data_IF_551961915243
#
_entry.id   IF_551961915243
#
_cell.length_a   1.000
_cell.length_b   1.000
_cell.length_c   1.000
_cell.angle_alpha   90.00
_cell.angle_beta   90.00
_cell.angle_gamma   90.00
#
_symmetry.space_group_name_H-M   'P 1'
#
loop_
_entity.id
_entity.type
_entity.pdbx_description
1 polymer ?
#
# COMPACT_ATOMS: atom_id res chain seq x y z
N UNK A 1 -18.80 9.13 9.07
CA UNK A 1 -18.99 7.68 9.04
C UNK A 1 -18.85 7.26 8.09
N UNK A 2 -19.44 7.79 6.66
CA UNK A 2 -19.78 7.39 5.67
C UNK A 2 -18.12 6.64 4.67
N UNK A 3 -17.02 7.33 4.91
CA UNK A 3 -16.30 7.24 3.92
C UNK A 3 -15.27 5.97 4.66
N UNK A 4 -15.20 5.90 6.08
CA UNK A 4 -14.34 5.00 6.66
C UNK A 4 -14.96 3.37 6.36
N UNK A 5 -16.26 3.29 6.93
CA UNK A 5 -17.15 1.79 6.13
C UNK A 5 -17.05 1.66 4.90
N UNK A 6 -17.09 2.52 4.02
CA UNK A 6 -17.21 2.23 2.78
C UNK A 6 -15.46 1.93 2.12
N UNK A 7 -14.75 2.39 2.95
CA UNK A 7 -13.09 1.85 2.68
C UNK A 7 -12.73 0.58 3.35
N UNK A 8 -13.90 0.38 4.28
CA UNK A 8 -13.65 -0.92 5.33
C UNK A 8 -14.18 -2.22 4.03
N UNK A 9 -15.41 -1.82 3.70
CA UNK A 9 -16.39 -2.68 3.20
C UNK A 9 -15.91 -3.19 2.03
N UNK A 10 -14.90 -2.27 1.10
CA UNK A 10 -14.08 -2.30 -0.46
C UNK A 10 -12.76 -3.13 -0.08
N UNK A 11 -12.34 -2.75 1.05
CA UNK A 11 -11.26 -3.72 1.46
C UNK A 11 -11.27 -5.23 1.01
N UNK A 12 -12.38 -5.25 2.20
CA UNK A 12 -13.34 -6.82 2.43
C UNK A 12 -13.62 -7.20 1.01
N UNK A 13 -14.26 -6.56 0.30
CA UNK A 13 -14.65 -7.74 -0.84
C UNK A 13 -13.40 -7.62 -1.75
N UNK A 14 -12.80 -6.39 -2.01
CA UNK A 14 -11.28 -6.93 -2.86
C UNK A 14 -10.54 -7.93 -2.27
N UNK A 15 -10.01 -8.03 -0.74
CA UNK A 15 -9.54 -9.70 -0.56
C UNK A 15 -9.67 -10.75 -0.73
N UNK A 16 -11.39 -10.64 0.02
CA UNK A 16 -12.19 -12.17 -0.57
C UNK A 16 -11.68 -12.40 -1.88
N UNK A 17 -12.55 -11.44 -3.01
CA UNK A 17 -12.19 -11.88 -4.27
C UNK A 17 -10.79 -12.20 -4.74
N UNK A 18 -9.43 -11.47 -4.20
CA UNK A 18 -8.27 -12.06 -4.87
C UNK A 18 -7.39 -12.75 -4.16
N UNK A 19 -8.08 -13.52 -2.88
CA UNK A 19 -7.64 -14.75 -2.08
C UNK A 19 -7.24 -15.45 -2.97
N UNK A 20 -7.91 -15.95 -3.86
CA UNK A 20 -8.19 -17.26 -4.77
C UNK A 20 -6.59 -17.04 -5.56
N UNK A 21 -6.41 -15.78 -6.00
CA UNK A 21 -5.52 -15.63 -7.43
C UNK A 21 -3.88 -14.99 -6.71
N UNK A 22 -4.10 -14.92 -5.02
CA UNK A 22 -3.35 -14.58 -4.29
C UNK A 22 -2.27 -15.96 -4.15
N UNK A 23 -3.06 -17.08 -3.53
CA UNK A 23 -2.83 -18.42 -3.00
C UNK A 23 -2.37 -19.35 -3.92
N UNK A 24 -2.80 -18.67 -5.31
CA UNK A 24 -2.25 -19.28 -6.70
C UNK A 24 -1.24 -18.80 -7.06
N UNK A 25 -0.54 -17.92 -6.90
CA UNK A 25 1.10 -16.97 -7.32
C UNK A 25 1.67 -17.28 -6.25
N UNK A 26 1.50 -18.39 -5.39
CA UNK A 26 2.60 -18.51 -4.27
C UNK A 26 3.60 -19.51 -4.53
N UNK A 27 3.87 -19.52 -5.99
CA UNK A 27 5.28 -20.09 -6.73
C UNK A 27 6.09 -18.49 -6.97
N UNK A 28 5.29 -17.56 -6.44
CA UNK A 28 6.51 -16.36 -6.97
C UNK A 28 7.25 -15.95 -5.51
N UNK A 29 8.66 -15.60 -5.56
CA UNK A 29 9.26 -15.70 -4.62
C UNK A 29 8.94 -14.57 -4.04
N UNK A 30 8.99 -14.54 -2.46
CA UNK A 30 8.39 -13.59 -1.31
C UNK A 30 8.89 -12.18 -1.40
N UNK A 31 8.40 -11.21 -1.69
CA UNK A 31 8.15 -9.68 -1.90
C UNK A 31 8.98 -9.46 -0.81
N UNK A 32 10.38 -8.73 -1.09
CA UNK A 32 11.43 -8.04 -0.02
C UNK A 32 10.59 -6.40 0.50
N UNK A 33 9.79 -6.59 1.41
CA UNK A 33 9.15 -5.27 1.76
C UNK A 33 10.10 -4.39 3.15
N UNK A 34 9.91 -3.17 3.10
CA UNK A 34 10.72 -2.77 4.49
C UNK A 34 9.55 -3.35 5.55
N UNK A 35 8.62 -4.13 5.76
CA UNK A 35 7.92 -5.02 6.76
C UNK A 35 8.56 -6.21 7.22
N UNK A 36 9.20 -6.75 5.91
CA UNK A 36 10.24 -7.91 6.18
C UNK A 36 11.20 -7.98 5.61
N UNK A 37 11.65 -7.30 5.80
CA UNK A 37 13.28 -6.71 5.49
C UNK A 37 14.38 -7.88 6.11
N UNK A 38 14.27 -8.11 7.21
CA UNK A 38 15.22 -9.16 7.92
C UNK A 38 14.46 -10.32 8.17
N UNK A 39 13.34 -11.20 8.20
CA UNK A 39 12.90 -11.97 8.39
C UNK A 39 11.84 -12.44 7.51
N UNK A 40 11.92 -13.59 6.75
CA UNK A 40 10.75 -14.24 6.13
C UNK A 40 10.29 -15.27 6.65
N UNK A 41 8.94 -15.29 7.13
CA UNK A 41 8.52 -16.28 7.75
C UNK A 41 7.60 -17.82 6.69
N UNK A 42 8.34 -17.95 6.87
CA UNK A 42 8.24 -19.40 6.41
C UNK A 42 6.87 -20.58 7.12
N UNK A 43 6.00 -21.15 6.45
CA UNK A 43 5.07 -21.78 7.15
C UNK A 43 5.38 -23.33 7.99
N UNK A 44 6.56 -23.93 7.41
CA UNK A 44 7.54 -24.94 8.70
C UNK A 44 8.16 -24.59 10.18
N UNK A 45 8.07 -22.95 10.19
CA UNK A 45 8.77 -22.83 11.42
C UNK A 45 8.14 -22.96 12.70
N UNK A 46 8.97 -22.59 13.87
CA UNK A 46 8.26 -22.99 15.12
C UNK A 46 7.67 -21.13 14.83
N UNK A 47 6.57 -21.59 16.16
CA UNK A 47 5.55 -20.29 16.84
C UNK A 47 6.84 -19.24 17.22
N UNK A 48 7.74 -19.33 18.15
CA UNK A 48 8.60 -19.11 18.55
C UNK A 48 10.03 -18.56 17.38
N UNK A 49 9.98 -18.91 16.65
CA UNK A 49 11.23 -18.37 15.88
C UNK A 49 10.38 -17.04 14.89
N UNK A 50 8.91 -17.68 14.67
CA UNK A 50 8.66 -16.39 13.73
C UNK A 50 7.87 -15.38 15.11
N UNK A 51 7.60 -15.55 15.65
CA UNK A 51 7.26 -14.77 16.88
C UNK A 51 8.80 -13.31 16.64
N UNK A 52 9.88 -13.74 17.14
CA UNK A 52 11.34 -13.32 17.10
C UNK A 52 11.69 -12.78 16.21
N UNK A 53 11.19 -13.09 14.69
CA UNK A 53 11.86 -12.82 13.62
C UNK A 53 10.63 -11.46 12.87
N UNK A 54 9.61 -11.80 13.36
CA UNK A 54 7.95 -10.40 13.51
C UNK A 54 8.72 -9.35 14.47
N UNK A 55 9.20 -9.62 15.71
CA UNK A 55 9.29 -8.53 16.74
C UNK A 55 10.66 -7.68 16.03
N UNK A 56 11.79 -8.17 15.33
CA UNK A 56 12.96 -7.79 14.49
C UNK A 56 12.30 -7.00 13.39
N UNK A 57 11.81 -7.73 12.03
CA UNK A 57 10.90 -7.09 11.25
C UNK A 57 9.86 -5.83 11.46
N UNK A 58 9.36 -5.84 12.50
CA UNK A 58 8.69 -4.65 13.17
C UNK A 58 9.59 -3.55 13.41
N UNK A 59 10.16 -3.84 14.37
CA UNK A 59 11.56 -2.92 15.08
C UNK A 59 11.92 -2.16 14.13
N UNK A 60 12.72 -2.80 12.86
CA UNK A 60 13.24 -2.63 12.01
C UNK A 60 12.76 -1.40 10.61
N UNK A 61 11.07 -1.71 10.94
CA UNK A 61 10.01 -1.07 10.25
C UNK A 61 10.04 0.37 10.90
N UNK A 62 9.80 0.38 12.50
CA UNK A 62 9.04 1.55 12.98
C UNK A 62 10.52 2.47 13.31
N UNK A 63 11.59 1.64 13.13
CA UNK A 63 13.18 2.60 13.14
C UNK A 63 13.12 3.80 11.64
N UNK A 64 12.78 2.61 10.83
CA UNK A 64 12.49 3.33 9.41
C UNK A 64 11.62 4.22 9.19
N UNK A 65 10.48 4.38 9.87
CA UNK A 65 9.33 5.31 9.59
C UNK A 65 9.27 6.26 10.16
N UNK A 66 10.04 5.76 11.54
CA UNK A 66 10.80 7.11 12.29
C UNK A 66 11.48 8.17 12.14
N UNK A 67 12.77 7.92 11.54
CA UNK A 67 14.08 8.16 10.78
C UNK A 67 13.31 9.24 9.25
N UNK A 68 12.11 8.77 8.54
CA UNK A 68 11.83 9.31 7.58
C UNK A 68 11.22 10.43 8.19
N UNK A 69 10.06 10.37 8.81
CA UNK A 69 9.03 11.26 9.73
C UNK A 69 9.84 12.43 10.20
N UNK A 70 10.84 12.06 11.11
CA UNK A 70 12.15 13.35 11.64
C UNK A 70 12.60 14.09 9.98
N UNK A 71 13.10 13.40 9.27
CA UNK A 71 13.55 13.99 7.95
C UNK A 71 12.81 15.10 7.47
N UNK A 72 11.54 14.40 7.06
CA UNK A 72 10.57 15.13 6.92
C UNK A 72 10.43 16.07 7.44
N UNK A 73 10.06 16.69 9.05
CA UNK A 73 9.82 17.63 10.16
C UNK A 73 10.88 18.19 10.04
N UNK A 74 12.00 17.96 10.48
CA UNK A 74 13.13 18.35 10.03
C UNK A 74 13.32 19.53 8.50
N UNK A 75 12.84 18.96 7.23
CA UNK A 75 12.17 19.79 5.83
C UNK A 75 11.65 20.69 5.94
N UNK A 76 10.40 20.68 6.69
CA UNK A 76 9.85 21.11 7.37
C UNK A 76 10.16 22.63 8.03
N UNK A 77 10.74 22.56 9.19
CA UNK A 77 11.59 23.11 9.92
C UNK A 77 12.58 24.01 8.75
N UNK A 78 13.47 23.45 8.19
CA UNK A 78 14.08 24.38 6.81
C UNK A 78 13.37 24.81 6.29
N UNK A 79 12.05 25.41 6.03
CA UNK A 79 11.23 25.68 5.25
C UNK A 79 11.47 25.33 3.97
N UNK A 80 12.13 23.99 3.55
CA UNK A 80 11.41 23.37 2.21
C UNK A 80 10.34 23.02 1.58
N UNK A 81 9.21 23.99 1.52
CA UNK A 81 8.20 23.77 1.81
C UNK A 81 7.78 23.24 0.03
N UNK A 82 8.37 23.62 -0.78
CA UNK A 82 8.08 23.04 -2.43
C UNK A 82 9.29 21.53 -2.35
N UNK A 83 10.06 21.60 -1.88
CA UNK A 83 10.56 20.31 -1.99
C UNK A 83 9.38 19.01 -1.06
N UNK A 84 8.84 19.12 0.32
CA UNK A 84 7.49 18.61 1.15
C UNK A 84 6.21 18.70 -0.64
N UNK A 85 5.91 19.30 -0.91
CA UNK A 85 4.87 19.48 -2.06
C UNK A 85 4.95 18.38 -2.98
N UNK A 86 6.74 18.51 -3.98
CA UNK A 86 6.67 17.92 -4.58
C UNK A 86 6.83 16.43 -4.25
N UNK A 87 7.84 15.81 -2.95
CA UNK A 87 7.79 14.65 -2.59
C UNK A 87 6.32 13.39 -2.17
N UNK A 88 4.91 15.25 -1.70
CA UNK A 88 4.21 14.09 -1.45
C UNK A 88 3.03 13.80 -2.46
N UNK A 89 3.09 14.73 -3.93
CA UNK A 89 2.44 14.21 -4.75
C UNK A 89 3.26 13.29 -5.65
N UNK A 90 4.97 12.96 -5.66
CA UNK A 90 5.68 11.90 -6.19
C UNK A 90 5.09 10.64 -5.76
N UNK A 91 5.34 11.12 -3.81
CA UNK A 91 4.88 9.68 -3.64
C UNK A 91 3.40 9.05 -3.42
N UNK A 92 2.17 9.80 -4.20
CA UNK A 92 1.09 9.63 -4.56
C UNK A 92 1.04 9.30 -5.74
N UNK A 93 1.53 9.70 -6.51
CA UNK A 93 1.93 8.94 -8.02
C UNK A 93 3.01 7.68 -7.83
N UNK A 94 4.02 7.59 -7.34
CA UNK A 94 4.46 6.00 -7.52
C UNK A 94 3.26 4.99 -6.77
N UNK A 95 2.60 5.28 -5.56
CA UNK A 95 1.59 4.19 -5.23
C UNK A 95 0.60 4.02 -5.98
N UNK A 96 -0.04 5.10 -6.72
CA UNK A 96 -1.39 4.89 -7.33
C UNK A 96 -0.44 3.71 -8.93
N UNK A 97 0.28 4.36 -9.35
CA UNK A 97 0.99 3.62 -10.13
C UNK A 97 1.42 2.60 -10.00
N UNK A 98 2.19 1.80 -9.26
CA UNK A 98 3.08 0.30 -8.92
C UNK A 98 2.58 -0.15 -7.92
N UNK A 99 1.62 0.45 -7.18
CA UNK A 99 1.02 -0.51 -6.53
C UNK A 99 -0.64 -0.76 -6.40
N UNK A 100 -1.48 0.53 -7.26
CA UNK A 100 -2.59 -0.02 -8.22
C UNK A 100 -2.43 -0.76 -9.46
N UNK A 101 -1.46 -0.58 -9.87
CA UNK A 101 -1.16 -1.60 -11.11
C UNK A 101 -0.92 -3.03 -11.02
N UNK A 102 -0.38 -3.08 -10.10
CA UNK A 102 -0.38 -4.80 -9.69
C UNK A 102 -1.80 -5.27 -8.86
N UNK A 103 -2.71 -4.21 -8.53
CA UNK A 103 -3.93 -4.96 -8.27
C UNK A 103 -5.04 -4.97 -9.39
N UNK A 104 -4.71 -3.80 -10.34
CA UNK A 104 -5.34 -3.86 -11.54
C UNK A 104 -4.85 -5.22 -12.03
N UNK A 105 -3.74 -5.66 -12.32
CA UNK A 105 -3.45 -6.79 -13.10
C UNK A 105 -3.71 -7.72 -12.83
N UNK A 106 -3.93 -8.40 -10.96
CA UNK A 106 -4.58 -9.46 -10.57
C UNK A 106 -6.13 -9.27 -10.54
N UNK A 107 -6.86 -8.09 -10.63
CA UNK A 107 -8.40 -7.64 -11.24
C UNK A 107 -8.66 -8.53 -12.82
N UNK A 108 -7.82 -8.32 -13.54
CA UNK A 108 -8.07 -8.59 -14.95
C UNK A 108 -7.55 -9.81 -15.21
N UNK A 109 -6.92 -10.86 -14.75
CA UNK A 109 -6.70 -11.77 -14.40
C UNK A 109 -7.51 -12.61 -13.95
N UNK A 110 -8.32 -12.22 -12.46
CA UNK A 110 -9.03 -12.81 -11.82
C UNK A 110 -10.32 -12.86 -12.59
N UNK A 111 -10.60 -11.78 -13.50
CA UNK A 111 -12.12 -11.92 -14.23
C UNK A 111 -11.74 -12.54 -15.98
N UNK A 112 -10.27 -12.72 -16.15
CA UNK A 112 -10.49 -13.22 -17.26
C UNK A 112 -10.32 -12.21 -18.64
N UNK A 113 -9.93 -10.77 -18.20
CA UNK A 113 -10.60 -9.50 -18.89
C UNK A 113 -9.15 -9.77 -20.47
N UNK A 114 -9.74 -9.54 -21.45
CA UNK A 114 -8.68 -9.84 -22.54
C UNK A 114 -8.60 -8.12 -22.78
N UNK A 115 -7.48 -7.69 -22.28
CA UNK A 115 -6.82 -6.22 -22.51
C UNK A 115 -5.42 -6.07 -22.81
N UNK A 116 -5.15 -5.49 -23.68
CA UNK A 116 -4.06 -4.82 -24.93
C UNK A 116 -3.16 -4.61 -23.42
N UNK A 117 -1.68 -4.39 -23.69
CA UNK A 117 -0.46 -4.29 -22.77
C UNK A 117 -1.13 -2.31 -23.12
N UNK A 118 -1.25 -1.94 -23.80
CA UNK A 118 -1.47 0.24 -24.74
C UNK A 118 -2.22 0.61 -23.81
N UNK A 119 -3.41 -0.50 -23.76
CA UNK A 119 -4.79 0.39 -23.04
C UNK A 119 -4.64 0.25 -21.66
N UNK A 120 -4.11 -1.14 -21.36
CA UNK A 120 -3.88 -1.20 -19.46
C UNK A 120 -2.94 0.06 -19.27
N UNK A 121 -1.80 0.52 -20.03
CA UNK A 121 -0.70 1.34 -19.58
C UNK A 121 -1.60 2.97 -19.54
N UNK A 122 -2.24 2.98 -20.99
CA UNK A 122 -3.49 4.48 -20.84
C UNK A 122 -4.48 4.70 -19.84
N UNK A 123 -4.78 3.42 -19.59
CA UNK A 123 -6.38 3.68 -18.48
C UNK A 123 -5.16 3.59 -17.11
N UNK A 124 -4.41 2.98 -17.00
CA UNK A 124 -3.78 3.27 -15.42
C UNK A 124 -2.80 5.01 -15.30
N UNK A 125 -2.17 5.23 -16.78
CA UNK A 125 -1.57 6.24 -16.36
C UNK A 125 -2.54 7.76 -16.23
N UNK A 126 -3.92 7.32 -16.87
CA UNK A 126 -4.83 8.74 -16.41
C UNK A 126 -5.12 8.43 -15.42
N UNK A 127 -6.10 7.41 -14.87
CA UNK A 127 -6.11 7.03 -13.12
C UNK A 127 -4.95 7.20 -12.16
N UNK A 128 -3.95 7.50 -12.85
CA UNK A 128 -2.90 7.73 -11.43
C UNK A 128 -2.99 9.32 -11.71
N UNK A 129 -2.84 9.93 -12.85
CA UNK A 129 -2.65 11.23 -13.38
C UNK A 129 -4.11 11.87 -12.63
N UNK A 130 -4.69 11.89 -13.03
CA UNK A 130 -6.08 12.37 -12.49
C UNK A 130 -6.32 11.77 -10.52
N UNK A 131 -5.63 10.96 -10.41
CA UNK A 131 -6.13 10.55 -8.84
C UNK A 131 -4.72 11.58 -7.99
N UNK A 132 -3.67 11.81 -8.58
CA UNK A 132 -2.79 13.22 -7.96
C UNK A 132 -3.28 14.53 -8.00
N UNK A 133 -3.83 14.75 -9.50
CA UNK A 133 -4.30 15.69 -9.30
C UNK A 133 -5.53 16.05 -8.78
N UNK A 134 -6.54 15.18 -8.17
CA UNK A 134 -7.51 15.41 -7.61
C UNK A 134 -7.35 15.24 -6.07
N UNK A 135 -6.39 14.56 -5.35
CA UNK A 135 -5.98 14.89 -3.83
C UNK A 135 -5.65 15.92 -3.80
N UNK A 136 -4.56 16.79 -4.86
CA UNK A 136 -3.73 17.79 -4.17
C UNK A 136 -4.29 19.19 -4.72
N UNK A 137 -5.47 19.13 -5.34
CA UNK A 137 -5.62 20.47 -6.14
C UNK A 137 -7.08 20.74 -5.29
N UNK A 138 -7.28 22.28 -5.21
CA UNK A 138 -8.21 22.23 -4.54
C UNK A 138 -9.78 22.99 -5.00
N UNK A 139 -9.24 22.67 -6.87
CA UNK A 139 -10.37 23.29 -7.75
C UNK A 139 -11.06 22.03 -7.63
N UNK A 140 -11.24 20.84 -7.30
CA UNK A 140 -11.88 19.41 -7.70
C UNK A 140 -12.79 19.41 -6.72
N UNK A 141 -13.84 18.56 -6.96
CA UNK A 141 -15.61 18.37 -6.21
C UNK A 141 -14.98 17.68 -5.05
N UNK A 142 -15.67 17.63 -4.22
CA UNK A 142 -15.08 17.05 -2.97
C UNK A 142 -15.32 15.87 -2.67
N UNK A 143 -16.47 14.98 -3.60
CA UNK A 143 -16.93 13.69 -3.84
C UNK A 143 -15.50 12.95 -4.45
N UNK A 144 -15.26 13.73 -5.53
CA UNK A 144 -14.11 13.14 -6.63
C UNK A 144 -13.08 13.09 -5.47
N UNK A 145 -12.42 13.66 -5.01
CA UNK A 145 -11.15 13.63 -3.66
C UNK A 145 -10.96 13.16 -3.14
N UNK A 146 -12.02 12.73 -2.25
CA UNK A 146 -12.41 11.65 -1.10
C UNK A 146 -12.62 10.50 -1.22
N UNK A 147 -12.72 10.03 -3.08
CA UNK A 147 -12.88 8.98 -3.85
C UNK A 147 -11.56 8.58 -3.86
N UNK A 148 -10.53 9.40 -4.78
CA UNK A 148 -9.33 9.32 -4.56
C UNK A 148 -8.65 8.97 -3.23
N UNK A 149 -8.92 9.29 -2.31
CA UNK A 149 -8.03 9.54 -0.79
C UNK A 149 -8.82 7.64 -0.58
N UNK A 150 -9.97 7.43 -0.64
CA UNK A 150 -9.65 5.91 -0.17
C UNK A 150 -9.33 5.11 -1.12
N UNK A 151 -9.48 5.30 -2.42
CA UNK A 151 -8.56 4.86 -2.99
C UNK A 151 -7.34 4.36 -2.75
N UNK A 152 -6.78 5.60 -2.48
CA UNK A 152 -4.87 5.48 -2.17
C UNK A 152 -5.01 4.75 -0.83
N UNK A 153 -5.82 4.59 0.50
CA UNK A 153 -6.08 3.22 1.54
C UNK A 153 -6.24 2.16 1.32
N UNK A 154 -7.31 1.94 0.31
CA UNK A 154 -7.56 0.37 -0.10
C UNK A 154 -6.55 -0.02 -1.27
N UNK A 155 -5.57 0.39 -1.64
CA UNK A 155 -4.04 -0.16 -2.33
C UNK A 155 -3.37 -0.01 -1.06
N UNK A 156 -3.08 0.60 -0.43
CA UNK A 156 -1.62 0.70 0.41
C UNK A 156 -2.20 -0.71 1.52
N UNK A 157 -3.44 -0.18 1.85
CA UNK A 157 -4.32 -1.72 2.87
C UNK A 157 -4.65 -3.30 1.99
N UNK A 158 -4.31 -3.28 0.99
CA UNK A 158 -4.12 -4.52 0.33
C UNK A 158 -2.79 -5.17 0.05
N UNK A 159 -1.67 -4.01 0.51
CA UNK A 159 0.05 -4.11 0.04
C UNK A 159 0.48 -4.95 1.44
N UNK A 160 -0.57 -4.03 2.57
CA UNK A 160 -0.24 -4.86 4.03
C UNK A 160 -1.07 -6.28 4.23
N UNK A 161 -2.03 -6.53 3.22
CA UNK A 161 -2.62 -8.21 3.53
C UNK A 161 -1.49 -9.12 2.69
N UNK A 162 -0.83 -8.77 2.44
CA UNK A 162 0.81 -9.49 1.68
C UNK A 162 1.64 -10.19 2.74
N UNK A 163 1.61 -9.35 3.90
CA UNK A 163 2.23 -9.59 5.13
C UNK A 163 2.15 -10.67 5.69
N UNK A 164 3.23 -11.61 6.35
CA UNK A 164 3.08 -12.91 7.09
C UNK A 164 1.66 -12.47 8.97
N UNK A 165 1.08 -13.23 9.04
CA UNK A 165 0.38 -13.22 10.24
C UNK A 165 0.67 -12.79 11.09
N UNK A 166 2.50 -13.24 11.74
CA UNK A 166 2.97 -12.71 12.95
C UNK A 166 3.83 -11.39 12.94
N UNK A 167 4.44 -11.21 11.68
CA UNK A 167 4.60 -9.62 11.09
C UNK A 167 3.29 -8.63 11.28
N UNK A 168 2.56 -8.74 10.79
CA UNK A 168 0.97 -7.95 10.76
C UNK A 168 0.76 -7.72 12.21
N UNK A 169 0.43 -9.15 13.05
CA UNK A 169 0.06 -8.56 14.51
C UNK A 169 0.96 -7.74 15.36
N UNK A 170 2.37 -8.28 14.96
CA UNK A 170 3.21 -7.48 15.76
C UNK A 170 3.36 -6.25 15.34
N UNK A 171 3.25 -5.75 13.74
CA UNK A 171 3.44 -4.27 13.45
C UNK A 171 2.41 -3.55 14.08
N UNK A 172 1.20 -4.54 13.99
CA UNK A 172 0.04 -3.44 14.59
C UNK A 172 -0.03 -2.80 15.76
N UNK A 173 0.48 -3.68 17.11
CA UNK A 173 0.94 -3.76 18.10
C UNK A 173 2.43 -2.50 18.22
N UNK A 174 3.00 -2.75 17.40
CA UNK A 174 4.31 -1.52 17.77
C UNK A 174 3.71 -0.33 17.02
N UNK A 175 3.08 -0.16 16.22
CA UNK A 175 2.54 1.05 15.51
C UNK A 175 1.11 1.64 16.85
N UNK A 176 0.36 1.24 17.36
CA UNK A 176 -0.34 1.53 18.24
C UNK A 176 0.46 1.90 19.46
N UNK A 177 1.80 1.81 19.52
CA UNK A 177 2.14 2.01 21.42
C UNK A 177 3.03 3.66 20.86
#
# INVERSE_FOLDING_TARGET
MAPVSIYMLLVVLLVYSLSSSFSSSSAAAPIRTAANLVYFETPSDSTTQKLKGALLNALVFVIIISILTFLIVLLYCYKFTNFLKNHTRFSAFFVLATMGYSIFLFIIQHFSILIDFITCFVLLFNFTVVGVLSVFSRAVPIFLKQGFMVALEIIVATWFTNLPEWTTWVLLIALAL
#
